data_IF_107177697074
#
_entry.id   IF_107177697074
#
_cell.length_a   1.000
_cell.length_b   1.000
_cell.length_c   1.000
_cell.angle_alpha   90.00
_cell.angle_beta   90.00
_cell.angle_gamma   90.00
#
_symmetry.space_group_name_H-M   'P 1'
#
loop_
_entity.id
_entity.type
_entity.pdbx_description
1 polymer ?
#
# COMPACT_ATOMS: atom_id res chain seq x y z
N UNK A 1 55.82 35.11 -15.31
CA UNK A 1 56.11 33.68 -15.84
C UNK A 1 55.52 33.31 -14.62
N UNK A 2 53.86 33.56 -14.71
CA UNK A 2 53.21 33.06 -13.77
C UNK A 2 52.57 31.78 -14.08
N UNK A 3 52.51 30.02 -13.96
CA UNK A 3 51.87 29.05 -14.49
C UNK A 3 50.42 28.97 -13.40
N UNK A 4 49.92 28.62 -14.40
CA UNK A 4 48.39 28.10 -13.44
C UNK A 4 48.40 27.57 -12.68
N UNK A 5 47.69 27.00 -11.20
CA UNK A 5 47.20 26.43 -10.46
C UNK A 5 46.57 25.77 -10.53
N UNK A 6 46.42 24.42 -10.79
CA UNK A 6 45.16 23.22 -10.61
C UNK A 6 44.42 23.05 -9.97
N UNK A 7 43.20 23.79 -9.52
CA UNK A 7 42.33 23.23 -8.52
C UNK A 7 41.87 21.87 -8.87
N UNK A 8 42.35 21.36 -7.62
CA UNK A 8 42.10 19.77 -7.47
C UNK A 8 40.43 20.06 -6.67
N UNK A 9 39.31 19.20 -7.69
CA UNK A 9 38.12 18.90 -7.78
C UNK A 9 37.96 17.70 -6.72
N UNK A 10 37.64 18.27 -5.47
CA UNK A 10 37.08 16.90 -4.18
C UNK A 10 36.19 16.53 -4.69
N UNK A 11 35.70 15.86 -5.91
CA UNK A 11 34.53 14.75 -5.55
C UNK A 11 34.06 13.90 -4.73
N UNK A 12 33.10 14.51 -3.81
CA UNK A 12 32.33 14.31 -2.53
C UNK A 12 31.25 13.23 -3.36
N UNK A 13 31.65 12.07 -3.26
CA UNK A 13 31.13 10.60 -3.76
C UNK A 13 29.91 10.90 -2.59
N UNK A 14 28.46 11.09 -2.92
CA UNK A 14 27.45 10.82 -2.19
C UNK A 14 27.48 9.39 -0.94
N UNK A 15 27.49 9.75 0.08
CA UNK A 15 27.70 8.46 1.23
C UNK A 15 26.32 7.96 0.86
N UNK A 16 26.22 6.85 0.12
CA UNK A 16 24.93 6.00 0.68
C UNK A 16 24.58 5.51 2.06
N UNK A 17 23.56 5.89 2.63
CA UNK A 17 23.44 5.79 3.43
C UNK A 17 23.67 4.18 3.83
N UNK A 18 24.66 4.11 4.83
CA UNK A 18 24.49 2.59 5.33
C UNK A 18 23.22 2.28 5.86
N UNK A 19 22.76 1.08 5.16
CA UNK A 19 21.96 0.45 5.74
C UNK A 19 22.10 -0.30 6.83
N UNK A 20 22.13 -0.13 8.01
CA UNK A 20 22.36 -0.79 9.40
C UNK A 20 20.95 -1.44 9.50
N UNK A 21 21.24 -2.94 9.00
CA UNK A 21 20.42 -3.78 8.99
C UNK A 21 20.32 -4.20 10.40
N UNK A 22 19.35 -3.95 10.91
CA UNK A 22 18.49 -3.87 12.78
C UNK A 22 17.97 -5.67 12.36
N UNK A 23 18.62 -5.80 13.91
CA UNK A 23 17.79 -7.51 13.60
C UNK A 23 17.89 -7.90 15.31
N UNK A 24 16.34 -8.34 15.06
CA UNK A 24 15.42 -8.90 16.44
C UNK A 24 15.48 -9.68 16.36
N UNK A 25 15.88 -9.88 18.01
CA UNK A 25 15.44 -11.24 18.61
C UNK A 25 14.00 -11.98 18.45
N UNK A 26 13.44 -12.53 19.05
CA UNK A 26 12.70 -13.49 19.55
C UNK A 26 11.58 -12.65 20.75
N UNK A 27 12.24 -12.12 21.31
CA UNK A 27 11.80 -11.48 22.78
C UNK A 27 11.16 -9.98 22.06
N UNK A 28 11.57 -9.13 20.71
CA UNK A 28 10.94 -8.38 20.55
C UNK A 28 10.09 -8.67 19.34
N UNK A 29 9.68 -9.42 19.15
CA UNK A 29 8.77 -9.72 18.18
C UNK A 29 7.34 -9.04 18.36
N UNK A 30 6.76 -8.36 18.00
CA UNK A 30 5.07 -7.30 18.07
C UNK A 30 4.62 -7.62 16.52
N UNK A 31 3.56 -7.68 16.83
CA UNK A 31 2.33 -7.33 15.40
C UNK A 31 2.99 -5.69 14.77
N UNK A 32 3.12 -5.87 13.81
CA UNK A 32 3.62 -4.95 12.74
C UNK A 32 4.60 -4.93 12.65
N UNK A 33 5.86 -5.68 13.26
CA UNK A 33 7.06 -5.94 13.04
C UNK A 33 7.84 -6.39 11.42
N UNK A 34 8.57 -5.54 10.85
CA UNK A 34 9.12 -5.56 9.50
C UNK A 34 9.83 -6.27 9.45
N UNK A 35 9.91 -8.01 9.38
CA UNK A 35 11.34 -8.57 8.85
C UNK A 35 11.60 -9.31 7.97
N UNK A 36 12.99 -9.48 7.57
CA UNK A 36 13.20 -10.26 6.35
C UNK A 36 13.15 -11.85 6.59
N UNK A 37 12.81 -12.70 5.67
CA UNK A 37 11.93 -13.86 5.79
C UNK A 37 12.13 -14.74 4.07
N UNK A 38 13.47 -15.35 4.03
CA UNK A 38 13.14 -16.24 2.80
C UNK A 38 13.60 -15.01 1.45
N UNK A 39 14.34 -13.76 1.69
CA UNK A 39 14.55 -12.85 1.33
C UNK A 39 13.49 -11.58 0.78
N UNK A 40 12.31 -11.91 1.57
CA UNK A 40 11.31 -11.01 0.96
C UNK A 40 11.09 -10.64 2.19
N UNK A 41 10.48 -9.05 2.37
CA UNK A 41 9.93 -8.35 3.39
C UNK A 41 8.98 -8.87 3.65
N UNK A 42 8.33 -9.03 5.23
CA UNK A 42 7.36 -9.91 5.73
C UNK A 42 6.77 -8.50 7.05
N UNK A 43 6.26 -8.69 7.31
CA UNK A 43 5.40 -8.27 8.93
C UNK A 43 4.69 -8.98 9.46
N UNK A 44 4.84 -9.62 10.49
CA UNK A 44 4.28 -10.25 11.87
C UNK A 44 2.59 -9.72 12.16
N UNK A 45 1.82 -10.23 11.87
CA UNK A 45 0.69 -10.15 11.91
C UNK A 45 0.00 -10.45 13.75
N UNK A 46 0.77 -11.84 13.40
CA UNK A 46 0.31 -12.35 15.43
C UNK A 46 1.77 -13.06 15.72
N UNK A 47 1.88 -12.70 17.24
CA UNK A 47 3.16 -13.44 18.02
C UNK A 47 2.64 -14.23 19.36
N UNK A 48 2.80 -15.51 19.27
CA UNK A 48 2.11 -16.39 20.74
C UNK A 48 3.44 -17.03 21.37
N UNK A 49 4.43 -16.51 22.18
CA UNK A 49 5.01 -17.06 23.23
C UNK A 49 4.26 -18.29 23.49
N UNK A 50 4.96 -19.77 23.64
CA UNK A 50 4.62 -20.82 23.91
C UNK A 50 5.86 -21.78 25.01
N UNK A 51 5.26 -21.54 25.78
CA UNK A 51 6.34 -22.42 27.22
C UNK A 51 5.71 -23.92 27.16
N UNK A 52 6.21 -24.71 26.65
CA UNK A 52 5.76 -26.15 27.20
C UNK A 52 6.32 -26.72 28.30
N UNK A 53 5.39 -27.19 29.19
CA UNK A 53 5.72 -27.93 30.25
C UNK A 53 7.04 -28.63 30.21
N UNK A 54 7.65 -29.37 28.82
CA UNK A 54 9.20 -29.93 28.55
C UNK A 54 9.55 -29.75 27.46
N UNK A 55 10.96 -29.29 27.53
CA UNK A 55 11.49 -28.55 25.75
C UNK A 55 11.83 -27.18 26.03
N UNK A 56 12.79 -26.61 25.28
CA UNK A 56 12.46 -25.24 24.95
C UNK A 56 11.35 -24.41 24.27
N UNK A 57 11.08 -23.35 25.11
CA UNK A 57 10.36 -22.00 24.77
C UNK A 57 10.34 -21.68 23.37
N UNK A 58 9.05 -21.35 22.67
CA UNK A 58 9.33 -20.88 21.62
C UNK A 58 8.25 -19.96 21.06
N UNK A 59 8.49 -19.12 19.71
CA UNK A 59 7.17 -18.36 19.80
C UNK A 59 6.79 -18.66 18.69
N UNK A 60 5.00 -18.97 18.26
CA UNK A 60 4.66 -19.11 16.83
C UNK A 60 4.17 -17.86 16.58
N UNK A 61 4.95 -17.77 14.92
CA UNK A 61 4.26 -16.05 14.19
C UNK A 61 3.66 -16.35 13.41
N UNK A 62 2.32 -15.79 13.36
CA UNK A 62 1.92 -16.04 11.88
C UNK A 62 2.80 -14.39 10.73
N UNK A 63 3.11 -14.41 9.67
CA UNK A 63 3.32 -13.75 8.88
C UNK A 63 3.22 -13.66 7.71
N UNK A 64 2.90 -12.01 6.79
CA UNK A 64 2.37 -12.12 6.22
C UNK A 64 3.72 -11.55 5.50
N UNK A 65 3.71 -11.92 3.88
CA UNK A 65 4.76 -11.92 2.63
C UNK A 65 4.38 -10.71 2.06
N UNK A 66 4.78 -9.53 2.68
CA UNK A 66 4.68 -7.83 1.99
C UNK A 66 4.39 -8.23 0.10
N UNK A 67 5.13 -8.65 -0.41
CA UNK A 67 4.94 -8.62 -1.99
C UNK A 67 3.54 -9.41 -2.53
N UNK A 68 3.53 -10.70 -2.07
CA UNK A 68 2.76 -11.68 -2.25
C UNK A 68 1.38 -11.72 -1.65
N UNK A 69 1.63 -11.00 -0.37
CA UNK A 69 -0.08 -11.10 0.34
C UNK A 69 -0.50 -12.63 1.17
N UNK A 70 0.68 -13.29 0.53
CA UNK A 70 0.45 -14.45 1.54
C UNK A 70 1.23 -14.67 3.08
N UNK A 71 0.09 -15.38 3.79
CA UNK A 71 -0.04 -15.61 5.29
C UNK A 71 0.52 -16.88 5.29
N UNK A 72 1.88 -17.20 6.52
CA UNK A 72 2.35 -18.68 6.68
C UNK A 72 2.55 -18.47 8.55
N UNK A 73 2.62 -19.46 8.71
CA UNK A 73 2.89 -19.93 10.31
C UNK A 73 4.24 -20.25 10.10
N UNK A 74 5.37 -19.81 10.97
CA UNK A 74 6.35 -20.42 11.52
C UNK A 74 6.72 -20.00 13.00
N UNK A 75 7.60 -20.56 13.37
CA UNK A 75 8.18 -21.32 14.80
C UNK A 75 9.32 -21.13 15.05
N UNK A 76 9.61 -20.42 16.21
CA UNK A 76 10.79 -19.65 16.41
C UNK A 76 11.22 -20.15 17.70
N UNK A 77 12.60 -20.72 17.78
CA UNK A 77 13.13 -20.85 18.94
C UNK A 77 13.08 -20.05 19.90
N UNK A 78 13.29 -19.48 21.10
CA UNK A 78 13.58 -19.05 22.31
C UNK A 78 15.22 -18.43 22.29
N UNK A 79 15.56 -17.20 21.84
CA UNK A 79 17.04 -16.86 21.44
C UNK A 79 17.24 -16.71 19.73
N UNK A 80 16.38 -17.32 18.97
CA UNK A 80 16.55 -16.94 17.75
C UNK A 80 16.27 -15.40 17.17
N UNK A 81 16.90 -14.99 16.35
CA UNK A 81 17.23 -13.70 15.71
C UNK A 81 16.56 -13.71 14.32
N UNK A 82 15.98 -12.62 13.86
CA UNK A 82 15.43 -12.20 12.33
C UNK A 82 16.24 -10.82 12.16
N UNK A 83 16.75 -10.90 10.54
CA UNK A 83 16.59 -9.76 10.41
C UNK A 83 15.79 -8.51 9.80
N UNK A 84 15.85 -7.63 10.60
CA UNK A 84 14.65 -6.67 9.73
C UNK A 84 14.97 -6.22 8.58
N UNK A 85 13.57 -5.69 8.14
CA UNK A 85 13.42 -5.30 6.53
C UNK A 85 13.46 -3.46 6.81
N UNK A 86 14.00 -2.83 5.55
CA UNK A 86 14.00 -2.37 5.48
C UNK A 86 12.44 -1.25 4.62
N UNK A 87 11.29 -1.61 5.39
CA UNK A 87 9.77 -1.05 4.95
C UNK A 87 9.29 0.29 5.56
N UNK A 88 8.96 1.06 5.11
CA UNK A 88 8.33 2.29 5.99
C UNK A 88 6.91 2.60 5.01
N UNK A 89 6.49 3.22 5.95
CA UNK A 89 4.71 3.14 5.18
C UNK A 89 5.02 4.68 5.70
N UNK A 90 4.56 5.38 3.82
CA UNK A 90 4.56 6.92 3.64
C UNK A 90 3.38 7.23 3.05
N UNK A 91 3.22 8.69 3.70
CA UNK A 91 1.79 8.76 3.04
C UNK A 91 2.19 9.95 1.50
N UNK A 92 1.54 9.43 0.64
CA UNK A 92 1.80 10.21 -0.44
C UNK A 92 0.59 10.63 -1.51
N UNK A 93 0.98 11.39 -2.20
CA UNK A 93 -0.44 12.41 -3.11
C UNK A 93 -0.60 11.72 -4.72
N UNK A 94 -1.33 10.58 -5.23
CA UNK A 94 -1.27 10.68 -6.28
C UNK A 94 -1.19 12.07 -6.90
N UNK A 95 -0.56 11.72 -8.39
CA UNK A 95 -0.35 12.90 -9.29
C UNK A 95 -1.26 12.11 -10.33
N UNK A 96 -0.63 11.46 -11.12
CA UNK A 96 -1.06 10.46 -12.02
C UNK A 96 -0.60 9.80 -12.99
N UNK A 97 -1.22 8.24 -13.93
CA UNK A 97 -0.91 7.62 -14.44
C UNK A 97 -0.51 7.67 -16.15
N UNK A 98 0.93 7.49 -16.46
CA UNK A 98 0.97 7.26 -18.06
C UNK A 98 0.80 6.29 -18.50
N UNK A 99 -0.09 5.00 -18.08
CA UNK A 99 -0.44 3.93 -18.13
C UNK A 99 0.73 2.88 -18.17
N UNK A 100 1.57 2.81 -17.74
CA UNK A 100 2.75 1.96 -17.26
C UNK A 100 3.36 1.96 -15.54
N UNK A 101 3.49 3.35 -15.29
CA UNK A 101 3.50 4.17 -14.02
C UNK A 101 2.49 5.02 -13.53
N UNK A 102 1.97 4.92 -11.79
CA UNK A 102 1.47 5.59 -11.51
C UNK A 102 2.11 6.31 -10.38
N UNK A 103 2.36 7.81 -10.65
CA UNK A 103 3.05 8.64 -10.02
C UNK A 103 2.86 9.40 -8.77
N UNK A 104 3.32 9.25 -7.51
CA UNK A 104 2.95 9.82 -6.34
C UNK A 104 4.11 10.62 -5.84
N UNK A 105 3.36 11.73 -5.00
CA UNK A 105 4.61 12.67 -4.78
C UNK A 105 4.32 12.57 -3.03
N UNK A 106 5.28 13.11 -2.30
CA UNK A 106 5.64 13.33 -0.83
C UNK A 106 5.33 14.48 -0.48
N UNK A 107 4.06 15.36 0.20
CA UNK A 107 3.77 16.49 0.32
C UNK A 107 4.46 17.61 1.37
N UNK A 108 5.34 16.43 1.82
CA UNK A 108 6.90 16.79 3.03
C UNK A 108 7.98 17.60 2.01
N UNK A 109 8.24 16.70 1.06
CA UNK A 109 9.53 16.66 0.30
C UNK A 109 9.51 16.60 -0.92
N UNK A 110 8.24 16.62 -1.77
CA UNK A 110 7.99 17.05 -2.76
C UNK A 110 8.82 15.88 -3.85
N UNK A 111 9.50 14.78 -3.20
CA UNK A 111 9.70 13.29 -4.03
C UNK A 111 8.91 12.86 -4.61
N UNK A 112 8.80 12.66 -5.86
CA UNK A 112 8.12 11.86 -6.28
C UNK A 112 9.03 10.31 -7.00
N UNK A 113 8.06 9.31 -7.08
CA UNK A 113 7.64 8.13 -6.59
C UNK A 113 6.93 7.47 -7.87
N UNK A 114 7.30 6.69 -8.73
CA UNK A 114 6.29 5.96 -9.94
C UNK A 114 6.50 4.53 -9.28
N UNK A 115 5.35 3.86 -8.84
CA UNK A 115 4.81 2.37 -8.61
C UNK A 115 4.17 2.02 -9.66
N UNK A 116 4.58 0.65 -9.83
CA UNK A 116 4.56 -0.13 -11.12
C UNK A 116 2.79 -0.78 -10.38
N UNK A 117 2.81 -1.65 -11.94
CA UNK A 117 1.39 -2.58 -11.68
C UNK A 117 1.54 -3.03 -11.12
N UNK A 118 2.69 -4.14 -10.34
CA UNK A 118 2.96 -4.82 -8.98
C UNK A 118 2.21 -4.03 -7.86
N UNK A 119 2.64 -2.83 -7.55
CA UNK A 119 2.78 -2.28 -6.18
C UNK A 119 1.15 -1.47 -6.09
N UNK A 120 0.87 -0.92 -7.35
CA UNK A 120 -0.89 -0.50 -7.36
C UNK A 120 -2.08 -1.98 -7.40
N UNK A 121 -1.76 -2.80 -8.01
CA UNK A 121 -2.72 -3.83 -7.99
C UNK A 121 -3.86 -3.54 -8.55
N UNK A 122 -5.02 -3.87 -7.75
CA UNK A 122 -6.36 -3.35 -7.80
C UNK A 122 -6.63 -2.25 -7.46
N UNK A 123 -5.58 -1.59 -6.82
CA UNK A 123 -6.00 -0.15 -5.80
C UNK A 123 -6.26 0.93 -7.32
N UNK A 124 -5.12 0.42 -8.39
CA UNK A 124 -5.51 1.63 -10.05
C UNK A 124 -6.80 2.43 -9.84
N UNK A 125 -7.50 1.30 -9.84
CA UNK A 125 -9.50 2.02 -9.95
C UNK A 125 -10.28 2.80 -9.00
N UNK A 126 -9.72 3.06 -7.53
CA UNK A 126 -9.38 4.09 -6.80
C UNK A 126 -9.14 5.26 -6.59
N UNK A 127 -7.79 5.38 -7.35
CA UNK A 127 -7.35 6.66 -7.73
C UNK A 127 -7.29 7.60 -8.16
N UNK A 128 -7.73 8.47 -7.43
CA UNK A 128 -7.95 9.61 -7.93
C UNK A 128 -6.64 10.94 -7.44
N UNK A 129 -7.24 11.53 -8.59
CA UNK A 129 -5.62 12.47 -8.61
C UNK A 129 -5.90 14.09 -7.55
N UNK A 130 -4.66 13.56 -6.94
CA UNK A 130 -4.56 14.99 -5.45
C UNK A 130 -5.15 13.63 -4.25
N UNK A 131 -5.65 12.22 -4.52
CA UNK A 131 -5.61 12.08 -3.38
C UNK A 131 -4.45 11.53 -2.27
N UNK A 132 -4.65 11.33 -0.95
CA UNK A 132 -3.29 11.18 -0.44
C UNK A 132 -3.61 9.60 0.09
N UNK A 133 -2.77 8.83 -0.85
CA UNK A 133 -2.49 7.56 -0.40
C UNK A 133 -1.36 6.96 0.24
N UNK A 134 -1.23 5.86 0.98
CA UNK A 134 -0.58 5.28 1.98
C UNK A 134 0.09 4.33 0.99
N UNK A 135 2.12 5.16 1.12
CA UNK A 135 2.46 3.71 -0.20
C UNK A 135 3.42 3.31 1.00
N UNK A 136 4.07 1.87 0.93
CA UNK A 136 4.48 1.18 1.39
C UNK A 136 5.98 0.95 0.67
N UNK A 137 7.11 1.13 1.11
CA UNK A 137 8.59 1.33 0.50
C UNK A 137 8.88 0.09 0.82
N UNK A 138 9.93 -0.46 0.60
CA UNK A 138 11.03 -0.99 0.51
C UNK A 138 12.20 -0.76 0.08
N UNK A 139 13.23 -0.46 1.02
CA UNK A 139 14.69 -0.21 0.23
C UNK A 139 14.77 1.33 -0.62
N UNK A 140 13.32 2.11 -0.35
CA UNK A 140 13.16 3.09 -0.65
C UNK A 140 12.08 2.70 -2.38
N UNK A 141 11.91 1.53 -2.61
CA UNK A 141 10.84 1.61 -3.85
C UNK A 141 9.38 1.01 -3.20
N UNK A 142 8.48 1.32 -4.07
CA UNK A 142 7.05 1.19 -3.64
C UNK A 142 6.96 -0.56 -4.08
N UNK A 143 6.38 -0.81 -2.86
CA UNK A 143 5.72 -2.26 -2.67
C UNK A 143 4.00 -2.29 -2.84
N UNK A 144 3.18 -1.48 -1.94
CA UNK A 144 2.00 -1.31 -2.19
C UNK A 144 1.60 -0.30 -2.31
N UNK A 145 0.45 0.34 -2.74
CA UNK A 145 -0.18 1.31 -2.58
C UNK A 145 -1.97 1.01 -2.15
N UNK A 146 -2.28 2.20 -1.17
CA UNK A 146 -3.22 2.28 -0.39
C UNK A 146 -4.35 3.29 -0.27
N UNK A 147 -5.28 2.64 -1.11
CA UNK A 147 -6.11 4.42 -1.49
C UNK A 147 -6.62 4.62 -0.18
N UNK A 148 -7.20 6.08 -0.10
CA UNK A 148 -7.87 6.46 1.75
C UNK A 148 -9.49 5.02 1.00
N UNK A 149 -9.58 5.02 2.51
CA UNK A 149 -11.00 4.09 2.56
C UNK A 149 -12.24 4.42 1.65
N UNK A 150 -12.12 6.00 1.72
CA UNK A 150 -13.30 6.39 1.28
C UNK A 150 -12.86 7.76 0.18
N UNK A 151 -13.34 7.25 -1.43
CA UNK A 151 -12.96 8.48 -2.24
C UNK A 151 -14.35 9.05 -2.67
N UNK A 152 -14.37 10.06 -3.34
CA UNK A 152 -15.45 10.66 -4.11
C UNK A 152 -15.38 10.35 -5.88
N UNK A 153 -16.11 9.71 -6.03
CA UNK A 153 -15.34 9.38 -7.58
C UNK A 153 -17.01 9.63 -8.40
N UNK A 154 -17.15 10.12 -9.86
CA UNK A 154 -18.34 10.68 -10.55
C UNK A 154 -18.93 9.30 -10.83
N UNK A 155 -20.03 9.68 -11.31
CA UNK A 155 -20.47 8.36 -12.29
C UNK A 155 -20.35 8.86 -13.63
N UNK A 156 -19.38 7.88 -14.67
CA UNK A 156 -19.57 8.09 -15.94
C UNK A 156 -20.03 7.78 -17.07
N UNK A 157 -20.60 5.65 -16.37
CA UNK A 157 -22.06 5.28 -16.97
C UNK A 157 -22.97 4.39 -16.26
N UNK A 158 -24.12 4.46 -16.40
CA UNK A 158 -24.78 3.64 -15.44
C UNK A 158 -26.54 3.52 -16.41
N UNK A 159 -26.83 2.34 -16.16
CA UNK A 159 -28.58 1.98 -16.96
C UNK A 159 -29.38 2.99 -16.55
N UNK A 160 -30.00 3.25 -17.43
CA UNK A 160 -31.63 4.01 -16.89
C UNK A 160 -32.34 3.00 -15.25
N UNK A 161 -32.56 3.75 -14.04
CA UNK A 161 -33.31 3.25 -13.27
C UNK A 161 -34.79 3.18 -13.79
N UNK A 162 -34.59 2.03 -14.40
CA UNK A 162 -36.63 1.44 -14.88
C UNK A 162 -37.48 1.10 -13.15
N UNK A 163 -38.27 1.67 -13.39
CA UNK A 163 -39.43 1.18 -11.94
C UNK A 163 -39.95 -0.25 -12.65
N UNK A 164 -39.48 -1.41 -11.27
CA UNK A 164 -40.25 -2.66 -11.77
C UNK A 164 -38.88 -3.76 -11.68
N UNK A 165 -37.78 -3.17 -11.52
CA UNK A 165 -36.63 -3.88 -11.64
C UNK A 165 -36.30 -3.80 -10.18
N UNK A 166 -37.32 -5.15 -9.67
CA UNK A 166 -36.71 -5.53 -8.15
C UNK A 166 -36.32 -6.92 -8.44
N UNK A 167 -36.01 -7.50 -9.26
CA UNK A 167 -35.66 -9.04 -8.88
C UNK A 167 -34.13 -9.05 -8.80
N UNK A 168 -33.00 -7.96 -8.48
CA UNK A 168 -32.10 -8.13 -8.60
C UNK A 168 -31.68 -6.88 -6.78
N UNK A 169 -32.27 -7.21 -6.05
CA UNK A 169 -32.27 -6.12 -4.66
C UNK A 169 -32.31 -4.64 -4.97
N UNK A 170 -32.82 -4.44 -5.59
CA UNK A 170 -33.03 -2.74 -6.06
C UNK A 170 -31.40 -2.01 -6.18
N UNK A 171 -30.67 -2.62 -6.99
CA UNK A 171 -29.89 -1.78 -7.31
C UNK A 171 -29.20 -1.93 -8.41
N UNK A 172 -28.68 -0.99 -9.17
CA UNK A 172 -27.93 -1.28 -11.00
C UNK A 172 -26.44 -1.08 -10.41
N UNK A 173 -25.43 -1.97 -12.07
CA UNK A 173 -24.18 -1.22 -11.81
C UNK A 173 -24.03 0.02 -12.38
N UNK A 174 -22.75 0.65 -12.33
CA UNK A 174 -22.29 2.20 -12.53
C UNK A 174 -21.10 2.13 -12.41
N UNK A 175 -20.50 2.61 -13.99
CA UNK A 175 -19.20 2.83 -13.92
C UNK A 175 -18.45 3.75 -13.36
N UNK A 176 -17.67 4.05 -12.61
CA UNK A 176 -17.03 5.34 -12.03
C UNK A 176 -16.03 6.04 -12.81
N UNK A 177 -15.59 7.01 -12.56
CA UNK A 177 -14.95 7.72 -13.79
C UNK A 177 -13.43 7.21 -14.02
N UNK A 178 -13.28 6.50 -13.11
CA UNK A 178 -11.68 5.44 -12.59
C UNK A 178 -11.83 4.29 -13.23
N UNK A 179 -12.81 4.01 -13.85
CA UNK A 179 -13.46 2.57 -14.43
C UNK A 179 -13.63 1.11 -13.27
N UNK A 180 -13.78 2.06 -11.81
CA UNK A 180 -14.26 0.89 -11.35
C UNK A 180 -15.92 0.71 -11.30
N UNK A 181 -16.64 -0.09 -11.50
CA UNK A 181 -17.54 -1.34 -11.25
C UNK A 181 -17.98 -0.89 -9.98
N UNK A 182 -19.41 -0.27 -9.68
CA UNK A 182 -20.14 -0.38 -8.06
C UNK A 182 -21.14 -0.59 -8.20
N UNK A 183 -22.41 -0.99 -7.33
CA UNK A 183 -23.88 -1.22 -7.36
C UNK A 183 -24.36 -0.16 -6.48
N UNK A 184 -25.37 0.54 -7.22
CA UNK A 184 -25.95 1.67 -6.54
C UNK A 184 -27.59 1.37 -6.57
N UNK A 185 -27.77 2.77 -5.54
CA UNK A 185 -29.46 2.40 -6.11
C UNK A 185 -30.15 3.15 -7.75
N UNK A 186 -31.31 2.88 -7.86
CA UNK A 186 -31.79 3.03 -9.12
C UNK A 186 -31.80 4.19 -8.85
N UNK A 187 -31.76 5.54 -8.34
CA UNK A 187 -32.00 6.82 -8.51
C UNK A 187 -30.37 7.39 -8.42
N UNK A 188 -29.47 6.93 -8.50
CA UNK A 188 -28.42 7.31 -9.31
C UNK A 188 -28.37 7.94 -10.94
N UNK A 189 -27.45 8.56 -11.05
CA UNK A 189 -27.37 8.93 -12.32
C UNK A 189 -26.16 9.20 -12.92
N UNK A 190 -25.61 9.38 -14.41
CA UNK A 190 -24.92 10.03 -14.51
C UNK A 190 -24.28 10.80 -14.13
N UNK A 191 -23.37 11.33 -13.96
CA UNK A 191 -22.61 12.81 -13.34
C UNK A 191 -22.79 12.77 -12.36
N UNK A 192 -23.52 11.83 -11.04
CA UNK A 192 -23.59 12.02 -9.41
C UNK A 192 -21.82 11.57 -9.07
N UNK A 193 -22.06 12.14 -8.23
CA UNK A 193 -20.61 12.06 -7.31
C UNK A 193 -21.06 10.88 -6.23
N UNK A 194 -20.46 10.00 -5.88
CA UNK A 194 -20.41 8.72 -4.76
C UNK A 194 -19.43 9.12 -4.50
N UNK A 195 -19.83 8.79 -2.68
CA UNK A 195 -18.52 8.37 -1.85
C UNK A 195 -18.38 6.91 -1.96
N UNK A 196 -17.47 6.22 -2.30
CA UNK A 196 -17.36 4.81 -1.84
C UNK A 196 -16.84 4.20 -1.31
N UNK A 197 -16.65 3.03 -0.54
CA UNK A 197 -15.55 2.12 0.48
C UNK A 197 -14.54 1.55 -0.77
N UNK A 198 -13.39 2.17 -0.56
CA UNK A 198 -12.01 1.65 -1.61
C UNK A 198 -11.97 0.18 -1.10
N UNK A 199 -11.89 -0.73 0.08
CA UNK A 199 -11.75 -2.22 0.29
C UNK A 199 -12.97 -3.22 -0.13
N UNK A 200 -14.65 -2.60 0.41
CA UNK A 200 -15.41 -3.39 -0.14
C UNK A 200 -15.53 -3.15 -1.16
N UNK A 201 -15.69 -1.96 -1.96
CA UNK A 201 -15.91 -1.47 -3.24
C UNK A 201 -17.43 -1.07 -3.42
N UNK A 202 -17.91 -0.58 -2.16
CA UNK A 202 -19.47 -0.55 -1.59
C UNK A 202 -19.80 1.20 -1.90
N UNK A 203 -20.96 1.05 -2.28
CA UNK A 203 -21.57 2.67 -2.60
C UNK A 203 -22.18 2.96 -1.21
N UNK A 204 -21.49 3.99 -0.80
CA UNK A 204 -21.67 4.55 0.27
C UNK A 204 -22.67 5.84 0.68
N UNK A 205 -22.54 6.65 0.13
CA UNK A 205 -23.76 7.71 -0.28
C UNK A 205 -23.13 8.64 -1.75
N UNK A 206 -24.29 9.34 -2.18
CA UNK A 206 -24.06 10.46 -2.69
C UNK A 206 -23.58 11.47 -2.44
N UNK A 207 -22.32 11.97 -2.60
CA UNK A 207 -21.66 12.90 -2.25
C UNK A 207 -22.59 14.51 -2.38
N UNK A 208 -22.43 15.23 -1.47
CA UNK A 208 -23.19 16.66 -2.32
C UNK A 208 -21.97 17.47 -2.93
N UNK A 209 -21.87 17.94 -3.74
CA UNK A 209 -20.65 18.80 -4.38
C UNK A 209 -21.02 20.39 -3.16
#
# INVERSE_FOLDING_TARGET
>A
MFGPQKARDGGRTPLKPEITMSTYSTNEFKNGLKIMLDSDPCSIIENEFVKPGKGQAFNRVKIRNLKTGRVVERTFKSGDSVEGADVVDVEMQYLYSDGEFWYFMSPETYEQLGADKTAVGDSAKWLKEQALCLVTLWNGVPLSVEPPVHVVLKVAETDPGLRGDTSGGGGKPATLETGAVVRVPLFINVGDSLKVNTQTGEYIARAKE
#
